data_IF_095551537628
#
_entry.id   IF_095551537628
#
_cell.length_a   1.000
_cell.length_b   1.000
_cell.length_c   1.000
_cell.angle_alpha   90.00
_cell.angle_beta   90.00
_cell.angle_gamma   90.00
#
_symmetry.space_group_name_H-M   'P 1'
#
loop_
_entity.id
_entity.type
_entity.pdbx_description
1 polymer ?
#
# COMPACT_ATOMS: atom_id res chain seq x y z
N UNK A 1 18.58 3.18 29.14
CA UNK A 1 17.32 3.63 28.06
C UNK A 1 17.70 3.87 26.56
N UNK A 2 18.71 4.47 26.27
CA UNK A 2 19.12 4.27 24.47
C UNK A 2 18.69 3.22 23.94
N UNK A 3 19.95 2.44 24.25
CA UNK A 3 19.73 0.74 24.09
C UNK A 3 18.09 -0.05 23.63
N UNK A 4 16.99 0.26 24.42
CA UNK A 4 15.65 -0.40 24.38
C UNK A 4 15.11 1.18 23.13
N UNK A 5 15.07 2.35 23.36
CA UNK A 5 14.61 3.16 21.98
C UNK A 5 14.96 2.35 20.74
N UNK A 6 16.55 2.23 20.36
CA UNK A 6 17.27 1.96 19.25
C UNK A 6 16.68 1.08 18.76
N UNK A 7 16.49 -0.18 19.53
CA UNK A 7 15.86 -1.77 19.76
C UNK A 7 14.83 -1.78 19.29
N UNK A 8 13.67 -0.78 19.60
CA UNK A 8 12.37 -0.53 19.35
C UNK A 8 12.08 0.19 18.23
N UNK A 9 12.93 1.27 17.69
CA UNK A 9 12.63 1.54 16.26
C UNK A 9 13.61 0.47 15.01
N UNK A 10 14.44 0.14 15.55
CA UNK A 10 14.95 -0.98 14.17
C UNK A 10 13.73 -2.17 14.23
N UNK A 11 12.69 -2.78 15.55
CA UNK A 11 11.75 -3.58 15.09
C UNK A 11 10.91 -2.73 14.14
N UNK A 12 10.34 -1.54 14.48
CA UNK A 12 9.43 -0.55 13.44
C UNK A 12 9.58 -0.86 12.45
N UNK A 13 11.19 0.18 12.07
CA UNK A 13 11.29 0.17 10.64
C UNK A 13 11.28 -1.20 10.10
N UNK A 14 11.80 -2.56 10.60
CA UNK A 14 11.95 -3.66 9.69
C UNK A 14 10.34 -4.13 9.66
N UNK A 15 9.19 -4.17 10.18
CA UNK A 15 7.57 -3.99 10.03
C UNK A 15 7.25 -3.18 9.10
N UNK A 16 7.72 -1.81 8.85
CA UNK A 16 7.43 -0.82 8.22
C UNK A 16 8.52 -0.55 7.29
N UNK A 17 8.40 -1.16 6.39
CA UNK A 17 9.74 -1.14 5.25
C UNK A 17 9.34 0.43 4.57
N UNK A 18 10.92 0.48 3.89
CA UNK A 18 11.04 2.06 3.47
C UNK A 18 11.59 1.35 2.13
N UNK A 19 11.59 0.37 1.73
CA UNK A 19 11.97 -0.14 0.23
C UNK A 19 10.39 -1.05 0.16
N UNK A 20 10.66 -1.05 -1.71
CA UNK A 20 9.88 -2.14 -2.10
C UNK A 20 10.39 -3.99 -1.95
N UNK A 21 11.40 -4.00 -1.89
CA UNK A 21 12.30 -5.02 -1.76
C UNK A 21 11.95 -5.30 -0.50
N UNK A 22 12.27 -4.88 0.65
CA UNK A 22 11.88 -5.34 1.94
C UNK A 22 10.48 -5.22 2.21
N UNK A 23 9.63 -4.55 1.63
CA UNK A 23 8.73 -5.24 1.52
C UNK A 23 8.17 -6.60 0.94
N UNK A 24 8.86 -6.64 -0.02
CA UNK A 24 8.12 -8.08 -0.77
C UNK A 24 8.98 -9.11 0.03
N UNK A 25 9.95 -9.17 0.90
CA UNK A 25 10.77 -9.95 1.60
C UNK A 25 10.49 -10.45 3.53
N UNK A 26 9.64 -9.67 3.65
CA UNK A 26 9.07 -9.14 5.23
C UNK A 26 8.65 -10.45 5.58
N UNK A 27 8.57 -10.75 6.32
CA UNK A 27 7.93 -11.89 7.21
C UNK A 27 7.31 -10.92 8.17
N UNK A 28 5.50 -10.97 8.11
CA UNK A 28 4.67 -10.12 9.11
C UNK A 28 4.69 -10.44 10.23
N UNK A 29 5.34 -9.58 11.13
CA UNK A 29 4.97 -9.65 12.71
C UNK A 29 6.02 -10.67 13.10
N UNK A 30 7.92 -11.16 12.40
CA UNK A 30 9.05 -11.65 13.15
C UNK A 30 9.10 -10.87 13.84
N UNK A 31 9.48 -9.73 14.10
CA UNK A 31 10.13 -8.81 15.19
C UNK A 31 9.50 -7.72 16.24
N UNK A 32 7.83 -8.11 15.54
CA UNK A 32 6.78 -7.26 17.40
C UNK A 32 6.19 -8.58 17.14
N UNK A 33 5.23 -8.11 18.54
CA UNK A 33 3.94 -9.35 18.91
C UNK A 33 2.59 -8.56 17.84
N UNK A 34 2.10 -10.21 17.35
CA UNK A 34 0.74 -9.47 16.25
C UNK A 34 0.22 -9.13 17.30
N UNK A 35 -0.35 -7.92 16.43
CA UNK A 35 -1.25 -7.30 16.68
C UNK A 35 -2.74 -7.86 17.24
N UNK A 36 -3.63 -7.36 18.25
CA UNK A 36 -4.78 -7.55 18.79
C UNK A 36 -5.75 -7.38 17.18
N UNK A 37 -5.80 -5.68 16.99
CA UNK A 37 -6.29 -6.06 15.39
C UNK A 37 -5.38 -4.97 14.52
N UNK A 38 -5.72 -4.90 13.35
CA UNK A 38 -5.32 -4.19 12.59
C UNK A 38 -5.27 -2.71 12.77
N UNK A 39 -6.41 -2.40 12.91
CA UNK A 39 -6.72 -1.04 13.17
C UNK A 39 -5.43 -0.24 14.26
N UNK A 40 -5.37 -1.32 15.59
CA UNK A 40 -4.21 -1.29 16.42
C UNK A 40 -3.16 -0.81 16.00
N UNK A 41 -2.29 -1.66 14.74
CA UNK A 41 -0.99 -1.85 14.28
C UNK A 41 -0.87 -0.79 13.66
N UNK A 42 -1.70 -0.42 13.08
CA UNK A 42 -1.38 0.82 11.79
C UNK A 42 -1.55 2.65 12.58
N UNK A 43 -2.68 2.65 13.84
CA UNK A 43 -2.80 3.82 13.91
C UNK A 43 -1.67 4.02 15.60
N UNK A 44 -1.18 2.90 16.27
CA UNK A 44 0.32 2.81 17.35
C UNK A 44 1.19 3.17 15.99
N UNK A 45 1.63 2.73 14.95
CA UNK A 45 2.29 3.13 14.19
C UNK A 45 2.30 4.64 13.78
N UNK A 46 1.77 5.03 13.60
CA UNK A 46 1.21 6.41 13.13
C UNK A 46 1.80 7.34 14.32
N UNK A 47 1.05 6.95 15.66
CA UNK A 47 1.23 7.88 16.68
C UNK A 47 2.87 7.71 17.47
N UNK A 48 3.51 6.82 17.28
CA UNK A 48 4.90 6.36 17.52
C UNK A 48 5.56 6.95 16.33
N UNK A 49 5.51 7.19 15.15
CA UNK A 49 6.29 7.52 14.60
C UNK A 49 6.48 9.32 14.47
N UNK A 50 5.53 10.12 15.13
CA UNK A 50 4.98 11.24 15.46
C UNK A 50 5.69 11.38 16.66
N UNK A 51 5.19 10.48 17.95
CA UNK A 51 6.13 10.46 18.92
C UNK A 51 7.29 10.54 19.19
N UNK A 52 8.30 9.97 18.32
CA UNK A 52 9.35 9.44 18.53
C UNK A 52 10.48 10.21 17.50
N UNK A 53 9.40 10.79 16.52
CA UNK A 53 10.18 11.07 15.04
C UNK A 53 11.25 10.14 14.40
N UNK A 54 10.38 9.58 13.67
CA UNK A 54 10.29 8.38 13.02
C UNK A 54 9.47 8.74 11.99
N UNK A 55 9.74 9.40 10.91
CA UNK A 55 9.00 9.70 10.05
C UNK A 55 8.65 8.77 8.55
N UNK A 56 10.25 8.28 8.27
CA UNK A 56 10.25 6.91 7.91
C UNK A 56 9.15 5.93 7.72
N UNK A 57 8.27 5.69 8.87
CA UNK A 57 7.56 4.82 8.59
C UNK A 57 5.76 4.94 8.00
N UNK A 58 6.03 6.51 8.65
CA UNK A 58 4.75 6.69 7.99
C UNK A 58 4.15 6.25 6.88
N UNK A 59 4.76 6.16 5.46
CA UNK A 59 4.61 6.03 4.01
C UNK A 59 4.09 5.08 4.27
N UNK A 60 4.34 3.61 4.76
CA UNK A 60 3.58 2.65 4.60
C UNK A 60 2.65 2.44 5.77
N UNK A 61 2.69 3.18 7.10
CA UNK A 61 1.54 3.24 7.78
C UNK A 61 0.17 3.64 7.74
N UNK A 62 0.57 4.76 6.36
CA UNK A 62 -1.04 5.15 5.87
C UNK A 62 -1.20 4.43 4.93
N UNK A 63 -0.23 3.85 3.97
CA UNK A 63 -0.99 3.12 2.67
C UNK A 63 -1.60 1.55 3.61
N UNK A 64 -1.34 1.26 5.12
CA UNK A 64 -1.65 0.25 5.45
C UNK A 64 -2.94 0.60 5.96
N UNK A 65 -3.62 1.52 6.83
CA UNK A 65 -4.71 2.35 6.96
C UNK A 65 -5.86 2.09 5.55
N UNK A 66 -5.41 2.89 4.18
CA UNK A 66 -5.73 2.73 3.27
C UNK A 66 -6.31 1.25 2.18
N UNK A 67 -5.07 -0.01 2.48
CA UNK A 67 -5.37 -0.77 2.22
C UNK A 67 -6.54 -1.75 3.20
N UNK A 68 -6.76 -1.72 4.55
CA UNK A 68 -6.95 -2.78 5.19
C UNK A 68 -8.36 -2.40 5.74
N UNK A 69 -8.71 -0.87 5.89
CA UNK A 69 -9.30 -0.28 7.13
C UNK A 69 -10.06 0.49 6.03
N UNK A 70 -11.58 0.16 6.67
CA UNK A 70 -13.02 1.05 6.14
C UNK A 70 -12.66 2.31 6.02
N UNK A 71 -13.32 3.29 5.48
CA UNK A 71 -13.20 4.81 6.10
C UNK A 71 -14.00 5.04 6.96
N UNK A 72 -14.72 4.18 7.69
CA UNK A 72 -15.54 4.31 8.80
C UNK A 72 -14.60 3.86 9.99
N UNK A 73 -13.81 2.79 9.74
CA UNK A 73 -12.56 2.61 11.03
C UNK A 73 -11.42 3.53 11.24
N UNK A 74 -10.97 4.54 9.81
CA UNK A 74 -9.75 5.99 9.64
C UNK A 74 -11.00 6.59 10.51
N UNK A 75 -12.04 7.03 9.99
CA UNK A 75 -12.73 8.62 10.77
C UNK A 75 -13.58 8.24 12.13
N UNK A 76 -13.85 6.91 13.03
CA UNK A 76 -14.04 6.46 14.06
C UNK A 76 -13.44 5.74 14.93
N UNK A 77 -12.81 6.88 15.73
CA UNK A 77 -12.19 5.81 17.13
C UNK A 77 -13.14 4.33 17.55
N UNK A 78 -12.23 3.09 17.67
CA UNK A 78 -13.11 2.27 18.31
C UNK A 78 -13.45 1.98 19.72
N UNK A 79 -13.07 3.42 20.41
CA UNK A 79 -13.91 3.31 21.62
C UNK A 79 -12.67 4.44 22.36
N UNK A 80 -12.47 5.02 23.39
CA UNK A 80 -11.87 5.85 24.84
C UNK A 80 -10.84 5.25 24.49
N UNK A 81 -10.27 4.05 24.87
CA UNK A 81 -9.18 3.47 25.19
C UNK A 81 -8.11 2.50 24.04
N UNK A 82 -8.76 3.19 23.09
CA UNK A 82 -8.23 2.49 21.69
C UNK A 82 -7.26 3.84 21.18
N UNK A 83 -5.95 4.05 20.38
CA UNK A 83 -5.85 4.72 19.96
C UNK A 83 -6.69 5.45 18.85
N UNK A 84 -6.54 6.73 18.25
CA UNK A 84 -7.39 7.13 16.98
C UNK A 84 -6.21 8.03 16.17
N UNK A 85 -6.78 8.14 15.24
CA UNK A 85 -5.83 9.16 14.25
C UNK A 85 -6.23 10.36 14.35
N UNK A 86 -5.34 11.71 14.55
CA UNK A 86 -5.59 12.69 14.69
C UNK A 86 -6.29 13.51 13.41
N UNK A 87 -7.18 14.57 13.30
CA UNK A 87 -7.87 15.09 12.59
C UNK A 87 -6.99 15.24 11.01
N UNK A 88 -5.40 15.29 11.04
CA UNK A 88 -4.57 15.77 10.37
C UNK A 88 -4.46 14.25 9.76
N UNK A 89 -4.07 13.27 10.49
CA UNK A 89 -3.72 12.23 9.87
C UNK A 89 -4.87 11.23 8.65
N UNK A 90 -6.57 11.74 9.80
CA UNK A 90 -7.63 11.46 8.84
C UNK A 90 -7.30 11.96 7.59
N UNK A 91 -7.34 12.68 7.31
CA UNK A 91 -7.51 13.74 6.24
C UNK A 91 -6.21 13.10 4.58
N UNK A 92 -4.68 13.04 5.72
CA UNK A 92 -4.07 12.39 4.99
C UNK A 92 -4.28 10.88 4.57
N UNK A 93 -4.97 10.08 5.17
CA UNK A 93 -5.13 8.89 4.91
C UNK A 93 -5.92 8.97 3.81
N UNK A 94 -7.42 10.14 4.07
CA UNK A 94 -8.50 10.03 2.94
C UNK A 94 -8.04 10.71 1.39
N UNK A 95 -6.77 11.70 1.42
CA UNK A 95 -6.57 12.26 0.56
C UNK A 95 -5.40 11.24 -0.32
N UNK A 96 -4.43 10.39 0.53
CA UNK A 96 -3.74 9.73 0.08
C UNK A 96 -4.82 8.48 -0.48
N UNK A 97 -5.51 7.74 0.15
CA UNK A 97 -6.53 6.66 -0.70
C UNK A 97 -7.05 7.17 -2.41
N UNK A 98 -7.80 8.18 -2.13
CA UNK A 98 -7.80 9.00 -3.19
C UNK A 98 -6.72 9.08 -4.53
N UNK A 99 -5.80 9.64 -4.65
CA UNK A 99 -4.59 9.44 -5.13
C UNK A 99 -4.19 8.28 -5.47
N UNK A 100 -3.68 6.99 -4.72
CA UNK A 100 -3.20 5.96 -4.26
C UNK A 100 -4.33 4.97 -5.76
N UNK A 101 -5.62 5.47 -5.41
CA UNK A 101 -6.51 4.42 -6.29
C UNK A 101 -6.75 5.37 -7.86
N UNK A 102 -6.68 6.55 -7.74
CA UNK A 102 -6.60 7.04 -9.21
C UNK A 102 -4.89 6.66 -10.02
N UNK A 103 -3.91 6.69 -9.21
CA UNK A 103 -2.59 6.19 -9.68
C UNK A 103 -2.34 4.79 -9.66
N UNK A 104 -3.06 3.74 -9.12
CA UNK A 104 -3.55 2.07 -9.34
C UNK A 104 -3.68 1.71 -10.66
N UNK A 105 -4.77 2.39 -11.38
CA UNK A 105 -5.61 2.71 -12.27
C UNK A 105 -4.24 3.03 -13.43
N UNK A 106 -3.88 3.80 -13.40
CA UNK A 106 -2.80 4.46 -14.19
C UNK A 106 -1.78 3.64 -14.55
N UNK A 107 -1.42 3.30 -12.84
CA UNK A 107 0.23 2.35 -13.19
C UNK A 107 0.26 1.42 -13.01
N UNK A 108 -0.02 0.79 -11.33
CA UNK A 108 -0.28 -0.90 -11.75
C UNK A 108 -1.17 -1.69 -12.09
N UNK A 109 -1.94 -1.13 -12.35
CA UNK A 109 -3.49 -1.87 -13.27
C UNK A 109 -3.51 -1.55 -15.15
N UNK A 110 -2.47 -0.63 -15.24
CA UNK A 110 -2.59 -0.22 -16.73
C UNK A 110 -2.69 -1.08 -17.57
N UNK A 111 -2.36 -2.16 -17.60
CA UNK A 111 -2.26 -3.51 -18.12
C UNK A 111 -3.76 -3.86 -18.69
N UNK A 112 -4.91 -3.76 -18.00
CA UNK A 112 -6.38 -3.90 -17.95
C UNK A 112 -6.62 -2.73 -19.21
N UNK A 113 -6.12 -2.21 -19.93
CA UNK A 113 -6.29 -1.55 -21.21
C UNK A 113 -5.87 -1.94 -22.17
N UNK A 114 -4.74 -2.27 -22.01
CA UNK A 114 -3.87 -2.47 -23.16
C UNK A 114 -4.91 -3.74 -24.02
N UNK A 115 -4.65 -3.63 -25.63
CA UNK A 115 -4.84 -4.76 -26.43
C UNK A 115 -4.02 -6.19 -26.67
N UNK A 116 -5.16 -6.77 -27.00
CA UNK A 116 -4.60 -7.99 -27.86
C UNK A 116 -4.13 -8.43 -29.02
N UNK A 117 -3.07 -8.48 -29.40
CA UNK A 117 -3.23 -8.57 -31.17
C UNK A 117 -3.16 -10.48 -31.53
N UNK A 118 -3.36 -11.38 -30.49
CA UNK A 118 -2.98 -12.29 -31.22
C UNK A 118 -4.72 -12.98 -31.62
N UNK A 119 -4.37 -14.33 -32.01
CA UNK A 119 -5.68 -14.45 -32.16
C UNK A 119 -7.00 -15.05 -31.25
N UNK A 120 -6.15 -14.90 -29.83
CA UNK A 120 -6.59 -15.05 -28.87
C UNK A 120 -7.45 -13.55 -28.55
N UNK A 121 -7.53 -12.59 -29.32
CA UNK A 121 -7.95 -11.04 -28.45
C UNK A 121 -9.16 -10.67 -27.60
N UNK A 122 -10.35 -11.50 -28.15
CA UNK A 122 -11.37 -11.43 -27.36
C UNK A 122 -11.35 -12.46 -25.92
N UNK A 123 -10.73 -13.43 -25.84
CA UNK A 123 -10.52 -14.43 -24.34
C UNK A 123 -9.82 -12.95 -23.82
N UNK A 124 -8.65 -12.95 -24.15
CA UNK A 124 -7.89 -11.69 -23.23
C UNK A 124 -8.94 -10.41 -22.71
N UNK A 125 -9.53 -9.64 -23.84
CA UNK A 125 -10.46 -8.81 -23.68
C UNK A 125 -11.57 -8.89 -22.16
N UNK A 126 -12.20 -10.25 -22.46
CA UNK A 126 -13.29 -10.55 -21.83
C UNK A 126 -12.41 -11.11 -20.33
N UNK A 127 -10.79 -11.27 -20.01
CA UNK A 127 -10.66 -11.19 -19.05
C UNK A 127 -9.79 -10.20 -18.73
N UNK A 128 -9.78 -9.44 -19.34
CA UNK A 128 -9.62 -7.88 -18.55
C UNK A 128 -10.86 -7.44 -18.19
N UNK A 129 -11.93 -7.49 -18.50
CA UNK A 129 -13.23 -6.80 -18.59
C UNK A 129 -13.19 -7.38 -16.94
N UNK A 130 -13.29 -9.03 -16.80
CA UNK A 130 -13.96 -9.85 -15.57
C UNK A 130 -12.72 -9.04 -14.43
N UNK A 131 -11.81 -8.50 -14.40
CA UNK A 131 -10.80 -8.05 -13.81
C UNK A 131 -11.28 -6.72 -13.84
N UNK A 132 -11.46 -5.85 -14.62
CA UNK A 132 -11.71 -4.40 -14.20
C UNK A 132 -13.28 -4.44 -13.49
N UNK A 133 -13.89 -5.47 -13.08
CA UNK A 133 -15.36 -5.45 -12.27
C UNK A 133 -14.76 -5.60 -10.64
N UNK A 134 -13.67 -5.94 -10.39
CA UNK A 134 -13.41 -6.25 -9.17
C UNK A 134 -13.17 -5.12 -8.15
N UNK A 135 -12.75 -3.90 -9.16
CA UNK A 135 -12.62 -2.07 -9.11
C UNK A 135 -14.11 -1.82 -8.70
N UNK A 136 -15.19 -2.09 -9.30
CA UNK A 136 -16.20 -1.49 -8.84
C UNK A 136 -16.99 -1.96 -7.94
N UNK A 137 -18.47 -1.31 -7.77
CA UNK A 137 -18.65 0.19 -8.09
C UNK A 137 -17.52 0.79 -7.16
N UNK A 138 -17.17 0.48 -6.07
CA UNK A 138 -15.61 1.13 -5.27
C UNK A 138 -14.76 0.52 -5.37
N UNK A 139 -13.44 1.20 -5.82
CA UNK A 139 -12.38 0.54 -6.25
C UNK A 139 -11.45 0.11 -4.32
N UNK A 140 -11.19 -1.01 -4.41
CA UNK A 140 -10.13 -1.12 -3.59
C UNK A 140 -9.02 -0.85 -3.70
N UNK A 141 -8.04 -0.59 -2.20
CA UNK A 141 -6.50 0.17 -2.90
C UNK A 141 -5.64 -0.84 -2.86
N UNK A 142 -5.06 -1.30 -3.83
CA UNK A 142 -4.31 -2.47 -3.95
C UNK A 142 -3.11 -2.22 -4.78
N UNK A 143 -2.89 -0.79 -4.85
CA UNK A 143 -1.64 -0.42 -5.36
C UNK A 143 -0.02 -0.89 -5.40
N UNK A 144 -0.19 -1.34 -4.52
CA UNK A 144 1.43 -2.11 -4.06
C UNK A 144 1.19 -3.69 -3.96
N UNK A 145 0.28 -4.43 -4.59
CA UNK A 145 -0.39 -5.59 -4.64
C UNK A 145 0.95 -6.52 -5.46
N UNK A 146 1.65 -7.57 -5.01
CA UNK A 146 2.48 -8.03 -5.84
C UNK A 146 1.72 -8.99 -7.16
N UNK A 147 1.93 -9.45 -8.34
CA UNK A 147 1.49 -9.92 -9.39
C UNK A 147 1.02 -11.33 -8.98
N UNK A 148 -0.93 -11.93 -8.51
CA UNK A 148 -0.69 -12.73 -8.60
C UNK A 148 -0.94 -13.82 -9.39
N UNK A 149 -1.50 -14.55 -10.00
CA UNK A 149 -2.52 -15.46 -10.79
C UNK A 149 -3.46 -14.52 -11.37
N UNK A 150 -3.42 -13.23 -11.75
CA UNK A 150 -4.12 -12.70 -12.51
C UNK A 150 -4.61 -12.89 -13.62
N UNK A 151 -3.27 -13.83 -14.18
CA UNK A 151 -3.66 -14.67 -15.37
C UNK A 151 -4.77 -15.36 -15.66
N UNK A 152 -5.84 -15.18 -15.57
CA UNK A 152 -6.81 -16.56 -15.66
C UNK A 152 -7.70 -15.70 -16.83
N UNK A 153 -7.12 -16.05 -17.88
CA UNK A 153 -8.10 -16.01 -19.12
C UNK A 153 -7.15 -15.29 -20.16
N UNK A 154 -5.98 -14.60 -19.93
CA UNK A 154 -4.98 -14.05 -21.05
C UNK A 154 -4.30 -14.83 -21.77
N UNK A 155 -3.77 -14.57 -22.98
CA UNK A 155 -3.02 -15.44 -23.71
C UNK A 155 -1.27 -15.43 -22.82
N UNK A 156 -0.23 -16.02 -23.34
CA UNK A 156 1.06 -16.40 -22.69
C UNK A 156 1.95 -14.86 -22.76
N UNK A 157 1.48 -14.02 -23.99
CA UNK A 157 2.20 -12.97 -24.55
C UNK A 157 1.42 -11.90 -23.57
N UNK A 158 0.12 -12.02 -23.71
CA UNK A 158 -0.50 -11.00 -22.76
C UNK A 158 -0.34 -11.29 -21.18
N UNK A 159 -0.05 -12.08 -20.56
CA UNK A 159 0.13 -12.52 -19.26
C UNK A 159 1.70 -11.58 -19.02
N UNK A 160 2.70 -12.27 -19.76
CA UNK A 160 3.85 -11.52 -19.65
C UNK A 160 4.05 -9.60 -19.50
N UNK A 161 3.47 -9.48 -20.16
CA UNK A 161 3.31 -7.86 -20.68
C UNK A 161 2.83 -7.38 -19.75
N UNK A 162 1.34 -7.83 -19.36
CA UNK A 162 0.68 -7.07 -17.59
C UNK A 162 1.63 -7.54 -16.92
N UNK A 163 1.88 -8.60 -16.48
CA UNK A 163 3.45 -8.90 -15.40
C UNK A 163 4.10 -7.73 -15.06
N UNK A 164 4.76 -7.41 -16.48
CA UNK A 164 6.02 -6.50 -16.53
C UNK A 164 5.58 -5.15 -16.25
N UNK A 165 4.29 -4.68 -16.74
CA UNK A 165 3.52 -3.55 -16.78
C UNK A 165 2.93 -3.25 -15.06
N UNK A 166 2.65 -4.51 -14.66
CA UNK A 166 2.34 -4.20 -13.13
C UNK A 166 2.92 -3.92 -12.03
N UNK A 167 4.54 -4.84 -11.90
CA UNK A 167 5.59 -4.35 -11.51
C UNK A 167 6.46 -3.32 -11.70
N UNK A 168 5.94 -2.56 -12.45
CA UNK A 168 6.82 -1.50 -13.33
C UNK A 168 6.00 -0.58 -12.52
N UNK A 169 4.42 -0.79 -12.68
CA UNK A 169 3.81 0.32 -11.62
C UNK A 169 3.57 0.31 -10.24
N UNK A 170 3.89 -0.73 -9.90
CA UNK A 170 3.87 -0.75 -8.53
C UNK A 170 5.18 -0.43 -7.89
N UNK A 171 5.94 -0.58 -8.69
CA UNK A 171 7.54 0.02 -8.28
C UNK A 171 7.41 1.89 -8.25
N UNK A 172 6.45 2.31 -9.37
CA UNK A 172 6.88 3.55 -9.81
C UNK A 172 5.59 4.04 -8.61
N UNK A 173 4.89 3.90 -7.95
CA UNK A 173 4.08 4.04 -7.17
C UNK A 173 4.85 3.82 -5.66
N UNK A 174 5.66 2.74 -5.32
CA UNK A 174 6.24 3.24 -3.95
C UNK A 174 7.09 4.14 -4.11
N UNK A 175 7.70 4.62 -5.07
CA UNK A 175 8.78 5.39 -4.85
C UNK A 175 7.91 6.62 -5.25
N UNK A 176 6.97 6.80 -5.26
CA UNK A 176 5.81 8.32 -4.80
C UNK A 176 5.06 8.17 -3.77
N UNK A 177 5.30 6.99 -3.02
CA UNK A 177 4.12 6.82 -1.44
C UNK A 177 4.27 8.05 -0.87
N UNK A 178 5.45 8.37 -0.42
CA UNK A 178 5.22 9.45 0.95
C UNK A 178 4.86 10.87 0.58
N UNK A 179 4.90 11.16 -1.39
CA UNK A 179 4.07 12.25 -1.83
C UNK A 179 2.89 11.98 -2.18
N UNK A 180 2.25 10.94 -2.12
CA UNK A 180 0.76 10.52 -2.05
C UNK A 180 0.37 10.89 -0.40
N UNK A 181 0.99 10.65 0.87
CA UNK A 181 0.84 11.52 1.80
C UNK A 181 0.79 12.54 2.07
N UNK A 182 1.48 13.36 1.04
CA UNK A 182 1.79 14.93 1.38
C UNK A 182 2.99 14.97 2.21
N UNK A 183 3.97 13.32 2.09
CA UNK A 183 5.38 13.46 3.29
C UNK A 183 6.12 13.96 2.09
N UNK A 184 7.56 14.28 2.79
CA UNK A 184 9.22 14.79 1.79
C UNK A 184 9.13 13.25 1.14
N UNK A 185 9.83 13.01 0.10
CA UNK A 185 10.62 12.09 -0.57
C UNK A 185 11.15 11.34 0.38
N UNK A 186 11.14 10.23 -0.06
CA UNK A 186 11.91 8.60 0.67
C UNK A 186 13.62 9.22 1.09
N UNK A 187 14.01 9.98 -0.14
CA UNK A 187 15.61 10.72 0.05
C UNK A 187 15.61 11.17 1.18
N UNK A 188 14.35 12.18 1.56
CA UNK A 188 14.56 13.76 2.45
C UNK A 188 14.19 12.63 3.81
N UNK A 189 13.05 11.49 4.01
CA UNK A 189 13.04 10.55 5.21
C UNK A 189 13.54 9.93 5.71
N UNK A 190 14.79 9.17 4.85
CA UNK A 190 15.91 8.25 5.09
C UNK A 190 16.92 9.31 5.59
N UNK A 191 17.28 10.63 5.33
CA UNK A 191 18.57 11.28 6.09
C UNK A 191 18.38 11.84 6.86
N UNK A 192 17.22 12.03 7.79
CA UNK A 192 16.63 12.66 8.76
C UNK A 192 17.03 11.50 10.14
#
# INVERSE_FOLDING_TARGET
>A
MVRIREEAVQRLTYEFPTTLAALDSTVDYSRIEDPKSVTLEFFSAIQLAHQFNIPQILPWAFYGCCYYLTFKQICQPEGPLHPSLSREDVQTCLVGWQKLVEQQARDTFAWLNSTCTSEKSDVCNAARQKMRQHFAPLPACKALDPWQPWQQGLCEECAADAKVSHEAGRKKIWDKLPLLFGLPSWFQLLRE
#
